data_IF_111869676690
#
_entry.id   IF_111869676690
#
_cell.length_a   1.000
_cell.length_b   1.000
_cell.length_c   1.000
_cell.angle_alpha   90.00
_cell.angle_beta   90.00
_cell.angle_gamma   90.00
#
_symmetry.space_group_name_H-M   'P 1'
#
loop_
_entity.id
_entity.type
_entity.pdbx_description
1 polymer ?
#
# COMPACT_ATOMS: atom_id res chain seq x y z
N UNK A 1 7.12 15.99 -6.64
CA UNK A 1 6.24 15.85 -5.69
C UNK A 1 6.62 14.60 -4.52
N UNK A 2 5.54 14.78 -3.14
CA UNK A 2 6.04 14.10 -2.45
C UNK A 2 4.12 13.14 -2.32
N UNK A 3 4.51 12.42 -1.74
CA UNK A 3 2.83 11.21 -1.15
C UNK A 3 3.34 10.96 0.26
N UNK A 4 1.96 10.84 0.85
CA UNK A 4 1.39 9.98 2.20
C UNK A 4 0.78 9.23 2.28
N UNK A 5 0.53 8.35 2.23
CA UNK A 5 -0.89 7.20 2.05
C UNK A 5 -0.41 6.31 2.88
N UNK A 6 -1.61 5.25 2.72
CA UNK A 6 -2.01 3.50 3.28
C UNK A 6 -1.74 3.52 1.86
N UNK A 7 -0.55 2.37 1.81
CA UNK A 7 -0.29 1.49 0.83
C UNK A 7 -1.03 0.73 0.21
N UNK A 8 -1.57 0.51 -0.99
CA UNK A 8 -2.50 -0.31 -1.49
C UNK A 8 -1.91 -2.08 -1.57
N UNK A 9 -2.54 -2.83 -1.56
CA UNK A 9 -2.12 -4.31 -1.03
C UNK A 9 -0.82 -4.51 -2.32
N UNK A 10 -1.40 -4.03 -3.32
CA UNK A 10 -0.50 -4.30 -4.70
C UNK A 10 0.68 -3.75 -4.55
N UNK A 11 1.12 -2.89 -3.68
CA UNK A 11 2.54 -2.04 -3.20
C UNK A 11 2.85 -2.64 -2.10
N UNK A 12 2.80 -3.83 -1.60
CA UNK A 12 3.33 -4.40 -0.53
C UNK A 12 3.58 -5.44 -0.74
N UNK A 13 4.34 -6.10 0.18
CA UNK A 13 5.08 -8.08 0.08
C UNK A 13 4.65 -8.47 1.25
N UNK A 14 4.12 -9.78 1.05
CA UNK A 14 4.27 -10.39 2.37
C UNK A 14 5.68 -11.54 3.02
N UNK A 15 5.61 -11.50 3.84
CA UNK A 15 6.58 -12.80 4.75
C UNK A 15 7.06 -13.97 3.21
N UNK A 16 8.32 -14.64 3.84
CA UNK A 16 9.00 -15.62 2.40
C UNK A 16 8.03 -17.11 2.54
N UNK A 17 7.66 -17.05 3.52
CA UNK A 17 6.29 -18.26 3.90
C UNK A 17 4.95 -18.07 3.71
N UNK A 18 4.24 -16.81 3.26
CA UNK A 18 2.91 -16.55 2.72
C UNK A 18 2.54 -17.51 1.99
N UNK A 19 2.63 -18.05 1.31
CA UNK A 19 2.35 -19.29 0.39
C UNK A 19 2.04 -19.95 0.86
N UNK A 20 3.15 -20.94 1.47
CA UNK A 20 2.69 -21.69 2.57
C UNK A 20 1.35 -21.75 3.73
N UNK A 21 2.00 -20.41 4.20
CA UNK A 21 0.64 -20.32 5.37
C UNK A 21 -0.40 -19.23 5.04
N UNK A 22 -0.24 -19.45 3.81
CA UNK A 22 -1.46 -18.60 3.63
C UNK A 22 -1.98 -17.32 4.19
N UNK A 23 -0.78 -16.48 4.44
CA UNK A 23 -0.43 -15.16 4.87
C UNK A 23 -0.23 -13.96 3.64
N UNK A 24 -1.00 -13.99 3.08
CA UNK A 24 -0.93 -12.97 2.11
C UNK A 24 -2.55 -12.34 1.78
N UNK A 25 -2.65 -11.46 1.29
CA UNK A 25 -3.58 -10.23 0.77
C UNK A 25 -4.32 -10.46 -0.72
N UNK A 26 -5.85 -11.22 -0.89
CA UNK A 26 -5.86 -10.94 -2.16
C UNK A 26 -5.38 -9.73 -2.84
N UNK A 27 -4.69 -10.50 -4.24
CA UNK A 27 -3.53 -9.34 -5.14
C UNK A 27 -2.51 -8.60 -4.62
N UNK A 28 -1.95 -9.07 -3.56
CA UNK A 28 -0.79 -9.40 -3.22
C UNK A 28 0.76 -9.86 -3.92
N UNK A 29 1.68 -9.16 -4.45
CA UNK A 29 2.76 -9.80 -4.44
C UNK A 29 3.22 -10.47 -3.65
N UNK A 30 4.13 -11.65 -4.06
CA UNK A 30 4.65 -12.59 -3.26
C UNK A 30 6.25 -11.75 -3.16
N UNK A 31 7.04 -10.95 -3.71
CA UNK A 31 8.10 -10.66 -3.55
C UNK A 31 8.17 -8.90 -3.67
N UNK A 32 9.15 -8.40 -2.77
CA UNK A 32 9.43 -7.06 -3.33
C UNK A 32 9.84 -5.98 -4.67
N UNK A 33 10.22 -7.16 -5.75
CA UNK A 33 10.97 -6.61 -7.00
C UNK A 33 9.40 -6.44 -7.71
N UNK A 34 8.22 -7.26 -7.70
CA UNK A 34 7.01 -7.40 -8.02
C UNK A 34 6.26 -5.97 -7.45
N UNK A 35 6.20 -6.38 -6.26
CA UNK A 35 5.59 -5.25 -5.61
C UNK A 35 6.19 -3.87 -5.67
N UNK A 36 6.97 -3.16 -6.55
CA UNK A 36 8.16 -2.24 -6.78
C UNK A 36 7.87 -2.22 -8.36
N UNK A 37 7.59 -2.91 -9.14
CA UNK A 37 7.28 -2.89 -10.26
C UNK A 37 5.65 -2.64 -10.30
N UNK A 38 4.85 -3.40 -9.81
CA UNK A 38 3.39 -2.37 -9.86
C UNK A 38 3.20 -1.22 -8.98
N UNK A 39 3.97 -0.75 -8.13
CA UNK A 39 3.96 0.69 -7.86
C UNK A 39 4.02 1.85 -8.50
N UNK A 40 5.47 1.31 -9.36
CA UNK A 40 6.34 1.91 -10.33
C UNK A 40 5.42 2.13 -11.89
N UNK A 41 4.92 0.83 -11.95
CA UNK A 41 4.21 0.86 -12.94
C UNK A 41 2.48 1.82 -13.01
N UNK A 42 1.97 1.88 -12.11
CA UNK A 42 0.77 2.73 -11.50
C UNK A 42 1.29 4.35 -11.67
N UNK A 43 1.95 4.32 -10.61
CA UNK A 43 2.37 5.84 -10.77
C UNK A 43 3.10 6.28 -11.57
N UNK A 44 3.76 5.64 -12.73
CA UNK A 44 3.60 6.38 -14.01
C UNK A 44 2.81 6.16 -14.67
N UNK A 45 1.98 5.18 -14.56
CA UNK A 45 0.39 5.28 -15.57
C UNK A 45 -0.16 6.73 -15.08
N UNK A 46 -0.65 6.78 -13.73
CA UNK A 46 -1.42 7.91 -13.17
C UNK A 46 -0.69 9.02 -13.28
N UNK A 47 0.95 9.68 -13.68
CA UNK A 47 1.21 10.58 -14.04
C UNK A 47 0.90 11.06 -15.29
N UNK A 48 1.04 9.83 -16.31
CA UNK A 48 1.21 9.85 -17.74
C UNK A 48 -0.72 10.55 -17.95
N UNK A 49 -1.25 9.64 -17.65
CA UNK A 49 -2.88 9.94 -17.67
C UNK A 49 -3.51 11.33 -16.63
N UNK A 50 -2.71 11.65 -16.29
CA UNK A 50 -2.68 12.98 -15.45
C UNK A 50 -2.20 14.34 -16.16
N UNK A 51 -1.12 14.18 -17.12
CA UNK A 51 -0.12 15.02 -18.33
C UNK A 51 -1.28 15.21 -19.09
N UNK A 52 -1.81 14.20 -19.38
CA UNK A 52 -2.87 13.73 -20.94
C UNK A 52 -4.08 14.24 -20.61
N UNK A 53 -4.68 14.69 -19.30
CA UNK A 53 -6.23 15.33 -18.91
C UNK A 53 -5.52 16.84 -18.67
N UNK A 54 -4.97 17.09 -18.60
CA UNK A 54 -4.30 18.57 -18.51
C UNK A 54 -3.81 19.00 -19.99
N UNK A 55 -4.13 18.40 -20.81
CA UNK A 55 -3.25 18.58 -22.19
C UNK A 55 -2.20 18.70 -22.26
N UNK A 56 -1.02 18.36 -21.34
CA UNK A 56 0.40 18.72 -21.45
C UNK A 56 0.93 17.62 -22.08
N UNK A 57 2.27 18.27 -22.76
CA UNK A 57 2.86 16.75 -23.49
C UNK A 57 3.71 15.78 -22.50
N UNK A 58 3.02 14.26 -23.38
CA UNK A 58 3.59 13.52 -22.35
C UNK A 58 5.24 12.62 -23.63
N UNK A 59 5.36 13.18 -25.08
CA UNK A 59 6.73 13.04 -25.42
C UNK A 59 7.78 13.72 -24.69
N UNK A 60 8.72 12.79 -24.76
CA UNK A 60 10.08 12.86 -24.05
C UNK A 60 9.84 13.03 -22.62
N UNK A 61 8.73 12.71 -21.68
CA UNK A 61 8.74 12.78 -20.69
C UNK A 61 9.61 11.37 -19.63
N UNK A 62 10.19 12.05 -18.78
CA UNK A 62 10.80 10.34 -17.60
C UNK A 62 10.04 10.51 -16.67
N UNK A 63 9.66 9.54 -16.20
CA UNK A 63 8.72 9.32 -14.54
C UNK A 63 9.59 8.70 -13.87
N UNK A 64 9.99 9.33 -12.99
CA UNK A 64 10.80 8.38 -12.08
C UNK A 64 10.04 8.22 -10.34
N UNK A 65 9.46 7.26 -10.17
CA UNK A 65 8.92 6.79 -8.82
C UNK A 65 10.16 6.83 -8.06
N UNK A 66 10.19 7.19 -6.50
CA UNK A 66 10.86 6.48 -5.37
C UNK A 66 10.30 6.15 -4.49
N UNK A 67 9.36 5.06 -4.26
CA UNK A 67 8.89 4.53 -3.58
C UNK A 67 9.55 3.03 -3.48
N UNK A 68 9.60 2.36 -1.66
CA UNK A 68 9.85 1.39 -0.87
C UNK A 68 8.86 0.33 -0.71
N UNK A 69 8.41 -0.28 -1.57
CA UNK A 69 7.06 -1.57 -1.16
C UNK A 69 7.64 -2.04 0.80
N UNK A 70 6.66 -2.10 1.51
CA UNK A 70 6.83 -2.47 2.65
C UNK A 70 6.68 -4.19 2.90
N UNK A 71 6.73 -4.94 3.79
CA UNK A 71 6.89 -5.82 4.26
C UNK A 71 5.25 -5.76 4.55
N UNK A 72 4.67 -6.72 4.48
CA UNK A 72 3.10 -6.69 5.34
C UNK A 72 2.70 -8.10 5.05
N UNK A 73 2.83 -8.91 6.02
CA UNK A 73 1.40 -9.82 5.81
C UNK A 73 -0.04 -10.00 6.35
N UNK A 74 -0.80 -10.66 5.92
CA UNK A 74 -1.57 -11.29 6.76
C UNK A 74 -1.36 -11.98 7.70
N UNK A 75 -2.16 -12.06 8.47
CA UNK A 75 -2.22 -13.44 9.20
C UNK A 75 -2.44 -14.64 8.69
N UNK A 76 -2.08 -15.89 9.52
CA UNK A 76 -1.78 -17.02 9.13
C UNK A 76 -3.35 -18.22 8.98
N UNK A 77 -3.52 -19.04 7.59
CA UNK A 77 -4.99 -18.85 7.39
C UNK A 77 -4.56 -20.67 7.41
N UNK A 78 -3.56 -21.17 6.66
CA UNK A 78 -3.30 -23.00 6.66
C UNK A 78 -3.42 -23.28 7.94
N UNK A 79 -4.75 -24.39 8.05
CA UNK A 79 -4.64 -25.20 9.25
C UNK A 79 -3.42 -25.93 9.13
N UNK A 80 -3.30 -26.76 10.40
CA UNK A 80 -1.74 -27.68 10.57
C UNK A 80 -0.67 -27.11 10.39
N UNK A 81 -0.56 -25.65 10.00
CA UNK A 81 0.87 -25.13 10.37
C UNK A 81 0.56 -23.99 11.22
N UNK A 82 2.00 -23.98 11.97
CA UNK A 82 2.04 -22.65 13.17
C UNK A 82 1.12 -21.54 13.06
N UNK A 83 0.35 -20.91 13.92
CA UNK A 83 -0.76 -19.96 14.19
C UNK A 83 0.41 -18.75 14.24
N UNK A 84 -0.35 -17.61 13.72
CA UNK A 84 0.10 -16.63 14.09
C UNK A 84 0.62 -16.06 15.74
N UNK A 85 1.45 -15.97 16.14
CA UNK A 85 2.12 -16.43 17.08
C UNK A 85 1.91 -14.41 17.33
N UNK A 86 1.80 -14.33 18.66
CA UNK A 86 1.72 -13.53 20.05
C UNK A 86 3.00 -12.43 19.64
N UNK A 87 2.35 -11.13 19.36
CA UNK A 87 3.58 -9.96 18.82
C UNK A 87 3.76 -9.72 17.51
N UNK A 88 3.17 -10.89 16.45
CA UNK A 88 3.31 -10.43 14.90
C UNK A 88 2.31 -9.32 14.71
N UNK A 89 3.42 -8.68 13.70
CA UNK A 89 2.56 -7.45 13.21
C UNK A 89 1.80 -8.42 11.90
N UNK A 90 0.23 -7.93 12.07
CA UNK A 90 -0.36 -8.50 10.99
C UNK A 90 -0.86 -7.07 10.19
N UNK A 91 -0.91 -7.15 8.92
CA UNK A 91 -1.49 -5.78 8.05
C UNK A 91 -3.55 -6.00 8.40
N UNK A 92 -3.76 -4.90 9.00
CA UNK A 92 -5.21 -4.42 8.46
C UNK A 92 -6.02 -3.81 7.18
N UNK A 93 -6.52 -4.87 6.22
CA UNK A 93 -6.63 -4.08 4.76
C UNK A 93 -8.45 -3.55 4.55
N UNK A 94 -8.25 -2.52 4.35
CA UNK A 94 -9.84 -1.29 4.33
C UNK A 94 -9.77 -1.10 2.72
N UNK A 95 -10.87 -1.44 2.40
CA UNK A 95 -10.85 -0.60 1.16
C UNK A 95 -10.05 -1.13 -0.24
N UNK A 96 -8.92 -2.36 -0.22
CA UNK A 96 -7.91 -1.95 -0.82
C UNK A 96 -6.67 -2.04 -0.24
N UNK A 97 -6.44 -0.80 0.80
CA UNK A 97 -5.45 -0.36 1.27
C UNK A 97 -5.23 -0.75 2.74
N UNK A 98 -3.87 -0.87 3.28
CA UNK A 98 -3.57 -1.79 4.23
C UNK A 98 -3.30 -0.42 5.11
N UNK A 99 -4.66 -0.26 5.88
CA UNK A 99 -4.29 1.35 6.72
C UNK A 99 -3.82 1.26 7.77
N UNK A 100 -3.97 0.00 9.04
CA UNK A 100 -3.43 -0.31 10.15
C UNK A 100 -2.08 -1.49 10.22
N UNK A 101 -1.13 -1.47 11.53
CA UNK A 101 -1.21 -2.93 11.71
C UNK A 101 -1.34 -3.29 12.69
N UNK A 102 -1.94 -4.42 13.18
CA UNK A 102 -2.27 -5.47 14.10
C UNK A 102 -1.29 -5.62 15.05
N UNK A 103 -0.93 -5.58 16.29
CA UNK A 103 0.00 -6.43 16.85
C UNK A 103 -0.37 -7.33 17.73
N UNK A 104 -0.46 -8.70 17.21
CA UNK A 104 -1.35 -9.75 17.81
C UNK A 104 -1.12 -10.12 19.36
N UNK A 105 -1.81 -9.97 20.01
CA UNK A 105 -1.90 -9.47 21.53
C UNK A 105 -1.63 -11.21 22.42
N UNK A 106 -2.14 -12.06 21.70
CA UNK A 106 -2.16 -13.72 21.71
C UNK A 106 -2.11 -14.40 20.48
N UNK A 107 -1.56 -15.83 20.32
CA UNK A 107 -1.70 -16.36 19.35
C UNK A 107 -3.01 -16.48 18.64
N UNK A 108 -3.47 -16.21 17.04
CA UNK A 108 -4.26 -16.15 15.95
C UNK A 108 -4.43 -17.46 15.76
N UNK A 109 -5.21 -18.14 15.73
CA UNK A 109 -5.53 -19.14 14.96
C UNK A 109 -5.80 -19.05 13.80
N UNK A 110 -5.68 -20.35 12.58
CA UNK A 110 -6.53 -19.64 11.29
C UNK A 110 -7.74 -19.77 11.40
N UNK A 111 -8.34 -19.86 11.93
CA UNK A 111 -9.73 -19.79 12.13
C UNK A 111 -10.21 -18.31 12.78
N UNK A 112 -9.30 -18.02 13.72
CA UNK A 112 -9.62 -16.43 14.15
C UNK A 112 -9.32 -15.78 13.07
N UNK A 113 -8.18 -16.52 12.53
CA UNK A 113 -7.74 -15.31 10.68
C UNK A 113 -8.80 -14.94 10.29
N UNK A 114 -9.15 -15.79 9.95
CA UNK A 114 -10.33 -15.99 8.57
C UNK A 114 -11.57 -15.27 8.71
N UNK A 115 -11.88 -15.38 10.27
CA UNK A 115 -13.24 -14.51 10.62
C UNK A 115 -12.78 -13.14 10.79
N UNK A 116 -11.63 -12.92 10.72
CA UNK A 116 -11.04 -11.42 11.33
C UNK A 116 -11.12 -11.14 12.91
N UNK A 117 -11.06 -12.37 14.03
CA UNK A 117 -11.12 -12.51 15.45
C UNK A 117 -9.31 -11.84 15.63
N UNK A 118 -8.96 -10.80 15.91
CA UNK A 118 -7.81 -10.36 16.87
C UNK A 118 -7.91 -10.37 17.88
N UNK A 119 -8.67 -10.44 18.66
CA UNK A 119 -8.77 -10.19 19.74
C UNK A 119 -9.33 -12.18 20.63
N UNK A 120 -9.29 -12.61 21.87
CA UNK A 120 -9.58 -13.49 22.38
C UNK A 120 -10.88 -13.20 22.92
N UNK A 121 -11.97 -14.49 22.94
CA UNK A 121 -13.04 -13.79 23.79
C UNK A 121 -12.43 -14.03 25.26
N UNK A 122 -13.09 -12.42 26.23
CA UNK A 122 -12.82 -12.22 27.17
C UNK A 122 -11.87 -11.49 27.52
N UNK A 123 -10.80 -11.17 26.71
CA UNK A 123 -9.36 -10.48 26.55
C UNK A 123 -9.79 -9.14 27.20
N UNK A 124 -8.85 -8.51 28.52
CA UNK A 124 -8.39 -7.93 29.00
C UNK A 124 -7.31 -7.12 28.30
N UNK A 125 -6.93 -7.12 27.55
CA UNK A 125 -5.90 -6.15 27.19
C UNK A 125 -6.13 -5.85 25.81
N UNK A 126 -6.51 -4.60 25.58
CA UNK A 126 -6.71 -4.27 24.18
C UNK A 126 -5.87 -4.47 22.73
N UNK A 127 -6.33 -4.63 21.53
CA UNK A 127 -5.75 -4.70 20.56
C UNK A 127 -5.36 -3.23 20.31
N UNK A 128 -3.69 -3.38 19.64
CA UNK A 128 -3.18 -2.73 19.73
C UNK A 128 -3.05 -2.53 17.78
N UNK A 129 -3.28 -1.36 17.79
CA UNK A 129 -4.03 -1.24 16.05
C UNK A 129 -2.91 0.30 16.23
N UNK A 130 -1.62 0.37 15.17
CA UNK A 130 -0.76 1.48 14.73
C UNK A 130 -1.30 2.24 13.14
N UNK A 131 -1.56 2.78 12.97
CA UNK A 131 -1.77 3.91 11.49
C UNK A 131 -0.43 3.44 10.77
N UNK A 132 -0.69 2.73 9.72
CA UNK A 132 0.48 2.43 8.28
C UNK A 132 0.12 3.59 7.22
N UNK A 133 1.38 4.60 7.39
CA UNK A 133 1.48 5.71 6.24
C UNK A 133 2.53 4.91 5.93
N UNK A 134 3.03 5.30 4.69
CA UNK A 134 3.80 4.98 3.55
C UNK A 134 4.52 6.12 2.97
N UNK A 135 5.34 7.10 2.27
CA UNK A 135 5.99 8.08 2.01
C UNK A 135 6.57 7.72 0.21
N UNK A 136 5.79 8.20 -0.59
CA UNK A 136 6.90 7.90 -1.47
C UNK A 136 7.02 9.41 -2.37
N UNK A 137 8.24 9.60 -3.06
CA UNK A 137 8.54 10.87 -4.21
C UNK A 137 8.51 10.68 -5.55
N UNK A 138 7.72 11.60 -6.79
CA UNK A 138 8.29 11.33 -7.96
C UNK A 138 8.68 12.33 -8.49
N UNK A 139 9.57 11.87 -9.37
CA UNK A 139 10.59 12.67 -9.97
C UNK A 139 9.86 12.98 -11.61
N UNK A 140 9.72 14.16 -12.24
CA UNK A 140 9.14 14.22 -13.42
C UNK A 140 10.06 14.66 -14.16
N UNK A 141 10.52 14.50 -15.54
CA UNK A 141 11.90 14.89 -15.94
C UNK A 141 11.00 15.39 -17.76
N UNK A 142 12.07 16.47 -17.87
CA UNK A 142 11.50 16.57 -19.70
C UNK A 142 9.94 17.56 -19.67
N UNK A 143 9.69 18.01 -18.50
CA UNK A 143 8.57 19.25 -18.69
C UNK A 143 8.91 20.67 -17.93
N UNK A 144 8.38 21.71 -17.99
CA UNK A 144 8.36 22.93 -17.51
C UNK A 144 7.04 22.72 -17.05
N UNK A 145 6.27 22.76 -15.86
CA UNK A 145 5.33 23.80 -15.43
C UNK A 145 5.45 24.88 -14.31
N UNK A 146 4.55 25.71 -14.34
CA UNK A 146 3.89 26.71 -13.64
C UNK A 146 3.90 25.93 -12.30
N UNK A 147 3.58 26.67 -11.41
CA UNK A 147 3.40 26.13 -9.49
C UNK A 147 1.75 25.61 -9.70
N UNK A 148 1.00 26.79 -10.43
CA UNK A 148 -0.28 26.45 -10.61
C UNK A 148 -0.29 24.43 -11.03
N UNK A 149 -0.01 24.91 -12.88
CA UNK A 149 0.07 23.46 -13.39
C UNK A 149 0.69 22.18 -12.70
N UNK A 150 1.54 22.28 -12.12
CA UNK A 150 1.73 21.25 -10.76
C UNK A 150 0.99 21.02 -10.04
N UNK A 151 0.38 21.82 -9.09
CA UNK A 151 -0.09 21.21 -8.57
C UNK A 151 -1.54 20.50 -9.05
N UNK A 152 -2.02 21.00 -10.17
CA UNK A 152 -3.39 20.43 -10.71
C UNK A 152 -3.01 19.20 -11.32
N UNK A 153 -1.65 19.11 -11.86
CA UNK A 153 -1.28 17.62 -12.20
C UNK A 153 -1.28 16.60 -11.20
N UNK A 154 -0.53 16.77 -9.80
CA UNK A 154 -0.45 16.65 -8.47
C UNK A 154 -1.88 16.19 -8.15
N UNK A 155 -3.10 16.35 -8.09
CA UNK A 155 -4.27 16.55 -7.73
C UNK A 155 -4.60 15.39 -8.67
N UNK A 156 -4.64 15.00 -9.83
CA UNK A 156 -5.02 14.39 -11.34
C UNK A 156 -4.07 13.00 -10.80
N UNK A 157 -2.97 13.06 -10.45
CA UNK A 157 -2.00 12.09 -9.85
C UNK A 157 -2.76 10.95 -8.60
N UNK A 158 -3.29 12.00 -7.80
CA UNK A 158 -3.88 11.52 -6.50
C UNK A 158 -5.39 10.70 -7.07
N UNK A 159 -6.21 11.87 -7.90
CA UNK A 159 -7.27 11.08 -8.22
C UNK A 159 -7.15 9.42 -8.83
N UNK A 160 -5.79 9.37 -9.89
CA UNK A 160 -5.79 8.39 -11.04
C UNK A 160 -5.48 7.54 -10.44
N UNK A 161 -4.59 7.57 -8.91
CA UNK A 161 -3.85 6.56 -8.26
C UNK A 161 -4.92 6.11 -7.15
N UNK A 162 -6.01 6.66 -6.56
CA UNK A 162 -7.35 6.26 -5.65
C UNK A 162 -7.98 5.42 -6.38
N UNK A 163 -8.58 5.42 -7.45
CA UNK A 163 -9.53 5.06 -8.53
C UNK A 163 -8.91 3.54 -9.26
N UNK A 164 -7.66 3.81 -9.66
CA UNK A 164 -7.48 2.90 -9.92
C UNK A 164 -5.96 1.49 -9.35
N UNK A 165 -5.77 2.60 -8.61
CA UNK A 165 -4.67 1.63 -7.19
C UNK A 165 -4.59 1.74 -6.42
N UNK A 166 -6.25 2.10 -5.55
CA UNK A 166 -6.52 1.99 -4.14
C UNK A 166 -6.03 2.33 -3.07
N UNK A 167 -5.05 3.40 -4.13
CA UNK A 167 -3.59 4.62 -2.68
C UNK A 167 -5.02 5.08 -2.11
N UNK A 168 -4.68 4.90 -0.96
CA UNK A 168 -5.72 6.03 0.26
C UNK A 168 -4.57 6.76 0.76
N UNK A 169 -4.95 8.26 0.14
CA UNK A 169 -3.84 9.53 0.33
C UNK A 169 -4.53 9.82 1.97
N UNK A 170 -3.63 10.38 3.26
CA UNK A 170 -3.45 10.48 4.46
C UNK A 170 -3.51 12.24 4.06
N UNK A 171 -2.89 12.97 3.27
CA UNK A 171 -2.64 14.11 2.88
C UNK A 171 -2.63 14.21 1.28
N UNK A 172 -2.54 15.37 0.82
CA UNK A 172 -2.67 16.31 0.06
C UNK A 172 -1.18 15.78 -0.98
N UNK A 173 -0.99 15.25 -2.01
CA UNK A 173 0.40 15.24 -2.83
C UNK A 173 1.03 16.73 -2.81
N UNK A 174 2.45 16.50 -2.29
CA UNK A 174 3.03 18.25 -2.00
C UNK A 174 4.10 18.30 -3.24
N UNK A 175 4.06 19.63 -4.14
CA UNK A 175 4.57 19.76 -4.81
C UNK A 175 6.32 20.27 -4.49
N UNK A 176 6.90 19.79 -4.58
CA UNK A 176 8.81 20.65 -4.59
C UNK A 176 9.27 20.77 -5.47
#
# INVERSE_FOLDING_TARGET
MSMKFHPPTTWTYPNQNALTELSYFPGQPLTITEAQLRANGDINSAVLAGLQALQLPTTGITVTPQYTPPLVSDCIKMTGVTETQAGAQIGYQEAGAITKLITAPAAITPENCINKIYEAAGATTPLIMTEFIQQASIKIDGITLSEYQANLLAAKVSQYLMLNSKVDFTEEIIVN
#
